data_IF_514354418803
#
_entry.id   IF_514354418803
#
_cell.length_a   1.000
_cell.length_b   1.000
_cell.length_c   1.000
_cell.angle_alpha   90.00
_cell.angle_beta   90.00
_cell.angle_gamma   90.00
#
_symmetry.space_group_name_H-M   'P 1'
#
loop_
_entity.id
_entity.type
_entity.pdbx_description
1 polymer ?
#
# COMPACT_ATOMS: atom_id res chain seq x y z
N UNK A 1 -74.87 9.25 -1.44
CA UNK A 1 -73.46 8.98 -1.51
C UNK A 1 -73.71 7.60 -2.31
N UNK A 2 -72.44 7.74 -3.23
CA UNK A 2 -72.51 6.53 -4.08
C UNK A 2 -71.01 5.95 -3.44
N UNK A 3 -70.89 5.12 -2.62
CA UNK A 3 -69.96 4.24 -2.14
C UNK A 3 -68.61 3.71 -3.24
N UNK A 4 -67.99 4.47 -4.12
CA UNK A 4 -67.30 3.68 -4.95
C UNK A 4 -65.97 2.56 -4.00
N UNK A 5 -66.13 1.22 -4.37
CA UNK A 5 -64.71 0.59 -3.67
C UNK A 5 -63.36 1.18 -4.22
N UNK A 6 -63.24 1.64 -3.52
CA UNK A 6 -61.36 1.73 -3.83
C UNK A 6 -60.94 0.17 -4.21
N UNK A 7 -60.16 0.31 -5.25
CA UNK A 7 -59.42 -0.91 -5.82
C UNK A 7 -58.36 -1.17 -4.52
N UNK A 8 -58.42 -1.98 -3.89
CA UNK A 8 -57.22 -2.31 -3.17
C UNK A 8 -56.14 -2.31 -3.54
N UNK A 9 -55.33 -2.43 -2.48
CA UNK A 9 -53.61 -2.62 -3.13
C UNK A 9 -53.48 -4.12 -3.88
N UNK A 10 -53.23 -4.11 -5.21
CA UNK A 10 -53.28 -4.95 -5.99
C UNK A 10 -52.01 -5.92 -5.52
N UNK A 11 -51.88 -7.40 -4.97
CA UNK A 11 -50.76 -8.21 -5.06
C UNK A 11 -49.86 -7.64 -5.70
N UNK A 12 -49.69 -7.12 -7.22
CA UNK A 12 -49.51 -7.37 -8.46
C UNK A 12 -48.13 -6.42 -7.74
N UNK A 13 -48.36 -5.56 -7.05
CA UNK A 13 -47.51 -3.93 -6.50
C UNK A 13 -46.33 -4.58 -5.71
N UNK A 14 -46.80 -5.84 -4.75
CA UNK A 14 -45.77 -6.27 -3.95
C UNK A 14 -44.89 -7.03 -4.77
N UNK A 15 -45.42 -7.61 -5.79
CA UNK A 15 -44.88 -8.86 -7.08
C UNK A 15 -43.51 -7.41 -7.35
N UNK A 16 -43.89 -6.77 -8.11
CA UNK A 16 -43.47 -5.22 -8.85
C UNK A 16 -41.86 -4.58 -7.45
N UNK A 17 -42.74 -4.70 -6.10
CA UNK A 17 -41.83 -4.03 -5.50
C UNK A 17 -40.62 -5.20 -5.06
N UNK A 18 -41.01 -6.58 -5.11
CA UNK A 18 -39.61 -7.36 -4.58
C UNK A 18 -39.00 -7.54 -5.77
N UNK A 19 -39.29 -7.18 -6.99
CA UNK A 19 -38.55 -7.52 -8.14
C UNK A 19 -37.88 -6.20 -8.16
N UNK A 20 -38.01 -5.13 -8.24
CA UNK A 20 -37.25 -4.11 -8.02
C UNK A 20 -36.21 -4.15 -6.81
N UNK A 21 -36.73 -4.56 -5.72
CA UNK A 21 -35.61 -4.70 -4.46
C UNK A 21 -34.68 -5.67 -5.02
N UNK A 22 -34.94 -6.88 -5.26
CA UNK A 22 -34.12 -7.70 -5.65
C UNK A 22 -33.00 -7.57 -6.81
N UNK A 23 -33.83 -6.57 -7.61
CA UNK A 23 -32.92 -6.02 -8.85
C UNK A 23 -31.81 -4.99 -8.21
N UNK A 24 -31.92 -4.15 -7.50
CA UNK A 24 -31.47 -3.31 -6.86
C UNK A 24 -30.45 -3.66 -6.33
N UNK A 25 -30.53 -5.02 -5.22
CA UNK A 25 -29.34 -5.83 -4.80
C UNK A 25 -28.61 -6.69 -5.83
N UNK A 26 -29.27 -6.88 -7.04
CA UNK A 26 -28.10 -7.30 -7.86
C UNK A 26 -27.05 -6.34 -8.16
N UNK A 27 -27.88 -5.06 -8.82
CA UNK A 27 -27.38 -4.13 -9.29
C UNK A 27 -26.15 -3.49 -8.36
N UNK A 28 -26.16 -2.99 -7.29
CA UNK A 28 -25.02 -3.15 -5.93
C UNK A 28 -24.33 -4.17 -5.63
N UNK A 29 -24.51 -5.18 -5.90
CA UNK A 29 -23.63 -6.78 -5.90
C UNK A 29 -22.72 -6.55 -7.51
N UNK A 30 -23.06 -6.23 -7.93
CA UNK A 30 -22.48 -6.31 -9.50
C UNK A 30 -21.47 -5.59 -9.42
N UNK A 31 -21.98 -3.78 -8.96
CA UNK A 31 -20.95 -2.30 -8.60
C UNK A 31 -19.72 -3.03 -7.70
N UNK A 32 -20.27 -3.40 -6.46
CA UNK A 32 -18.92 -4.38 -5.66
C UNK A 32 -18.03 -4.99 -5.99
N UNK A 33 -18.91 -6.00 -7.23
CA UNK A 33 -17.45 -7.16 -7.85
C UNK A 33 -16.91 -5.99 -8.66
N UNK A 34 -17.36 -4.88 -9.31
CA UNK A 34 -16.54 -4.20 -10.04
C UNK A 34 -15.67 -3.45 -9.54
N UNK A 35 -16.10 -2.69 -8.51
CA UNK A 35 -15.05 -1.95 -7.58
C UNK A 35 -14.25 -3.20 -7.15
N UNK A 36 -13.98 -4.52 -6.46
CA UNK A 36 -13.15 -5.04 -6.16
C UNK A 36 -12.14 -5.31 -7.58
N UNK A 37 -13.11 -5.89 -8.62
CA UNK A 37 -12.22 -5.98 -9.76
C UNK A 37 -11.16 -5.17 -10.01
N UNK A 38 -11.44 -3.77 -10.21
CA UNK A 38 -11.11 -2.64 -10.56
C UNK A 38 -9.64 -2.57 -9.40
N UNK A 39 -10.21 -2.84 -7.88
CA UNK A 39 -8.72 -2.49 -6.87
C UNK A 39 -8.12 -3.32 -7.26
N UNK A 40 -8.31 -4.50 -7.28
CA UNK A 40 -7.24 -5.67 -7.24
C UNK A 40 -6.87 -5.58 -8.42
N UNK A 41 -7.31 -5.01 -9.68
CA UNK A 41 -6.11 -4.51 -10.78
C UNK A 41 -5.27 -4.08 -10.91
N UNK A 42 -6.01 -2.62 -9.93
CA UNK A 42 -5.31 -1.38 -9.43
C UNK A 42 -4.32 -1.43 -8.55
N UNK A 43 -3.91 -2.78 -8.03
CA UNK A 43 -3.26 -3.22 -6.48
C UNK A 43 -2.16 -3.73 -7.13
N UNK A 44 -1.57 -4.16 -8.70
CA UNK A 44 -0.97 -4.12 -9.29
C UNK A 44 -0.33 -3.19 -10.05
N UNK A 45 -0.72 -1.18 -9.37
CA UNK A 45 -0.30 -0.86 -9.79
C UNK A 45 -0.32 0.19 -8.60
N UNK A 46 1.38 0.94 -8.09
CA UNK A 46 1.80 1.15 -6.43
C UNK A 46 1.11 2.59 -7.13
N UNK A 47 -0.34 2.75 -6.42
CA UNK A 47 -0.71 4.15 -5.63
C UNK A 47 0.16 3.93 -4.07
N UNK A 48 0.66 4.64 -4.42
CA UNK A 48 1.66 4.48 -2.97
C UNK A 48 0.69 5.46 -1.73
N UNK A 49 0.15 4.92 -0.72
CA UNK A 49 -0.65 6.07 0.60
C UNK A 49 0.65 6.22 1.28
N UNK A 50 0.57 8.24 1.33
CA UNK A 50 1.60 8.45 1.95
C UNK A 50 1.46 7.90 3.53
N UNK A 51 2.45 7.06 4.03
CA UNK A 51 2.65 6.74 5.24
C UNK A 51 2.44 4.98 5.46
N UNK A 52 2.55 4.30 4.38
CA UNK A 52 2.42 2.79 4.27
C UNK A 52 3.95 2.44 4.01
N UNK A 53 5.04 1.83 4.42
CA UNK A 53 6.14 1.58 4.41
C UNK A 53 5.73 0.21 3.49
N UNK A 54 6.28 0.33 2.61
CA UNK A 54 5.86 -0.07 0.65
C UNK A 54 6.32 -1.87 1.23
N UNK A 55 4.94 -2.50 1.16
CA UNK A 55 5.28 -4.14 1.28
C UNK A 55 6.91 -4.62 0.79
N UNK A 56 7.35 -5.81 1.21
CA UNK A 56 8.81 -6.20 1.33
C UNK A 56 9.18 -6.39 -0.20
N UNK A 57 8.53 -6.41 -1.68
CA UNK A 57 8.29 -6.08 -2.54
C UNK A 57 9.07 -5.06 -2.62
N UNK A 58 9.21 -3.08 -2.23
CA UNK A 58 10.23 -2.65 -2.43
C UNK A 58 11.81 -2.83 -2.14
N UNK A 59 11.81 -3.34 -0.93
CA UNK A 59 13.15 -3.70 -0.38
C UNK A 59 13.95 -4.73 -0.98
N UNK A 60 13.29 -5.67 -1.40
CA UNK A 60 13.88 -6.60 -2.30
C UNK A 60 14.49 -6.13 -3.67
N UNK A 61 13.73 -5.53 -4.36
CA UNK A 61 14.18 -4.75 -5.70
C UNK A 61 15.63 -3.72 -5.03
N UNK A 62 15.92 -3.14 -4.21
CA UNK A 62 16.57 -1.79 -3.34
C UNK A 62 17.96 -3.39 -3.40
N UNK A 63 17.58 -4.75 -3.09
CA UNK A 63 18.81 -5.51 -2.73
C UNK A 63 19.17 -5.88 -3.90
N UNK A 64 18.16 -6.28 -4.90
CA UNK A 64 19.08 -6.59 -6.12
C UNK A 64 19.45 -5.50 -7.39
N UNK A 65 18.96 -4.07 -6.64
CA UNK A 65 19.88 -2.92 -7.76
C UNK A 65 21.30 -2.89 -7.33
N UNK A 66 21.57 -3.44 -5.45
CA UNK A 66 22.76 -3.33 -4.81
C UNK A 66 23.78 -4.29 -5.30
N UNK A 67 22.69 -5.61 -5.58
CA UNK A 67 23.33 -7.00 -6.30
C UNK A 67 24.23 -6.71 -7.60
N UNK A 68 23.34 -5.91 -8.31
CA UNK A 68 23.71 -5.44 -9.94
C UNK A 68 24.66 -4.60 -9.78
N UNK A 69 24.92 -3.31 -8.85
CA UNK A 69 25.97 -2.57 -8.67
C UNK A 69 27.66 -2.66 -8.07
N UNK A 70 26.74 -4.27 -7.55
CA UNK A 70 28.56 -4.32 -6.89
C UNK A 70 28.54 -3.83 -5.43
N UNK A 71 27.70 -3.52 -5.00
CA UNK A 71 27.47 -2.61 -3.46
C UNK A 71 27.06 -3.92 -2.62
N UNK A 72 26.39 -4.78 -2.83
CA UNK A 72 26.60 -5.80 -1.61
C UNK A 72 26.79 -7.23 -2.51
N UNK A 73 27.72 -8.44 -1.62
CA UNK A 73 27.68 -9.54 -1.96
C UNK A 73 26.97 -10.63 -2.37
N UNK A 74 27.19 -11.74 -3.06
CA UNK A 74 26.14 -12.54 -2.89
C UNK A 74 25.66 -13.56 -2.12
N UNK A 75 26.20 -13.42 -0.89
CA UNK A 75 26.27 -14.54 0.23
C UNK A 75 25.84 -13.11 1.37
N UNK A 76 25.41 -12.11 1.16
CA UNK A 76 24.71 -11.06 1.93
C UNK A 76 23.56 -10.77 1.53
N UNK A 77 23.56 -10.72 0.07
CA UNK A 77 21.98 -10.79 -1.14
C UNK A 77 20.87 -11.84 -0.74
N UNK A 78 21.78 -13.14 -0.46
CA UNK A 78 20.63 -14.42 0.37
C UNK A 78 20.61 -14.38 1.62
N UNK A 79 21.58 -13.90 2.53
CA UNK A 79 21.28 -13.86 3.15
C UNK A 79 19.62 -13.11 4.07
N UNK A 80 20.34 -11.84 3.08
CA UNK A 80 18.95 -10.68 3.32
C UNK A 80 17.78 -11.10 2.93
N UNK A 81 17.41 -11.77 1.69
CA UNK A 81 16.41 -11.79 1.04
C UNK A 81 15.67 -13.20 1.83
N UNK A 82 16.35 -13.88 2.03
CA UNK A 82 15.99 -15.02 3.30
C UNK A 82 14.97 -14.32 4.59
N UNK A 83 15.66 -13.36 4.80
CA UNK A 83 15.19 -12.64 5.96
C UNK A 83 14.12 -11.48 5.60
N UNK A 84 14.05 -11.39 4.41
CA UNK A 84 12.95 -10.32 4.17
C UNK A 84 11.77 -11.24 3.75
N UNK A 85 12.12 -12.59 3.33
CA UNK A 85 10.66 -13.28 3.52
C UNK A 85 10.15 -14.17 3.93
N UNK A 86 10.85 -14.14 5.69
CA UNK A 86 10.40 -14.42 6.81
C UNK A 86 11.24 -14.81 8.17
N UNK A 87 12.50 -14.72 7.60
CA UNK A 87 13.35 -15.17 8.72
C UNK A 87 13.85 -13.64 9.22
N UNK A 88 13.66 -12.95 10.70
CA UNK A 88 14.13 -11.70 11.13
C UNK A 88 14.91 -12.14 11.57
N UNK A 89 16.02 -11.52 11.93
CA UNK A 89 16.84 -9.85 12.64
C UNK A 89 17.37 -8.93 11.63
N UNK A 90 17.03 -7.90 12.45
CA UNK A 90 17.57 -6.32 12.35
C UNK A 90 17.53 -5.78 10.63
N UNK A 91 16.94 -4.60 10.81
CA UNK A 91 17.33 -3.21 9.93
C UNK A 91 18.32 -2.49 10.37
N UNK A 92 19.46 -2.68 9.34
CA UNK A 92 20.92 -1.48 9.71
C UNK A 92 20.07 -0.51 9.66
N UNK A 93 20.87 0.45 11.02
CA UNK A 93 20.29 1.72 11.58
C UNK A 93 21.07 2.62 10.91
N UNK A 94 21.24 2.64 9.67
CA UNK A 94 22.73 3.64 9.08
C UNK A 94 22.14 4.82 8.31
N UNK A 95 21.63 5.94 8.61
CA UNK A 95 21.52 7.16 7.80
C UNK A 95 19.82 7.46 7.33
N UNK A 96 19.37 8.78 7.92
CA UNK A 96 18.55 9.73 7.60
C UNK A 96 18.46 10.79 8.91
N UNK A 97 19.50 11.66 9.12
CA UNK A 97 18.83 13.28 8.45
C UNK A 97 19.82 14.02 8.61
N UNK A 98 20.93 14.64 7.36
CA UNK A 98 21.25 15.73 6.97
C UNK A 98 20.73 17.23 8.18
N UNK A 99 21.94 17.94 7.83
CA UNK A 99 22.76 18.57 7.14
C UNK A 99 23.86 19.44 7.34
N UNK A 100 24.81 19.78 6.28
CA UNK A 100 26.32 20.42 6.05
C UNK A 100 25.79 21.93 6.64
N UNK A 101 26.69 22.55 6.72
CA UNK A 101 27.08 23.93 6.44
C UNK A 101 27.63 24.45 7.51
N UNK A 102 29.24 24.39 7.75
CA UNK A 102 30.14 25.37 8.27
C UNK A 102 31.73 24.97 8.19
N UNK A 103 32.20 25.21 6.90
CA UNK A 103 33.36 25.20 6.96
C UNK A 103 34.28 26.64 7.87
N UNK A 104 35.67 26.21 8.25
CA UNK A 104 36.87 26.74 8.80
C UNK A 104 37.58 26.04 9.27
N UNK A 105 38.19 25.89 8.93
CA UNK A 105 40.61 25.40 8.80
C UNK A 105 40.82 25.00 10.11
N UNK A 106 41.93 24.05 9.26
CA UNK A 106 43.15 23.79 9.05
C UNK A 106 43.23 24.87 10.03
N UNK A 107 44.53 24.13 11.32
CA UNK A 107 46.09 24.11 11.23
C UNK A 107 46.69 23.69 12.14
N UNK A 108 47.48 23.45 11.74
CA UNK A 108 48.66 22.28 13.40
C UNK A 108 49.43 23.33 13.97
N UNK A 109 49.37 22.72 15.31
CA UNK A 109 50.91 23.28 16.48
C UNK A 109 50.77 22.67 17.44
N UNK A 110 51.64 22.07 17.92
CA UNK A 110 52.82 21.98 18.97
C UNK A 110 54.05 22.55 19.13
N UNK A 111 54.30 22.53 20.00
CA UNK A 111 54.60 22.49 21.64
C UNK A 111 54.77 23.52 22.43
N UNK A 112 54.65 23.99 23.63
CA UNK A 112 55.50 24.47 24.57
C UNK A 112 55.00 23.85 26.08
N UNK A 113 55.70 23.86 27.37
CA UNK A 113 56.95 24.44 28.35
C UNK A 113 55.76 25.44 28.51
N UNK A 114 55.73 25.73 30.15
CA UNK A 114 56.48 25.47 31.43
C UNK A 114 55.48 24.81 32.42
#
# INVERSE_FOLDING_TARGET
MRYTPMPGPNGMGFLFGIAGFVGTLLLIAIAVVLVIYFARRNKNSPVAAPGQRPPAQSALHILDERLASGQVEIEDYLNRRAALLGQVPQQPQWTSTAAPDAPTTEQPEAPAKD
#
